data_IF_122447577664
#
_entry.id   IF_122447577664
#
_cell.length_a   1.000
_cell.length_b   1.000
_cell.length_c   1.000
_cell.angle_alpha   90.00
_cell.angle_beta   90.00
_cell.angle_gamma   90.00
#
_symmetry.space_group_name_H-M   'P 1'
#
loop_
_entity.id
_entity.type
_entity.pdbx_description
1 polymer ?
#
# COMPACT_ATOMS: atom_id res chain seq x y z
N UNK A 1 6.82 -6.65 89.63
CA UNK A 1 6.96 -8.45 88.46
C UNK A 1 5.65 -8.52 87.55
N UNK A 2 6.14 -7.94 86.07
CA UNK A 2 5.15 -8.52 85.22
C UNK A 2 5.84 -8.88 83.93
N UNK A 3 5.17 -10.52 83.63
CA UNK A 3 5.99 -11.28 82.37
C UNK A 3 5.23 -10.59 81.18
N UNK A 4 6.08 -9.87 80.44
CA UNK A 4 5.35 -9.45 79.18
C UNK A 4 5.70 -10.93 77.92
N UNK A 5 4.52 -11.25 77.44
CA UNK A 5 4.93 -12.47 76.43
C UNK A 5 4.96 -12.15 74.98
N UNK A 6 6.21 -12.01 74.38
CA UNK A 6 5.60 -12.29 72.65
C UNK A 6 5.29 -12.78 72.40
N UNK A 7 4.39 -13.15 71.15
CA UNK A 7 3.70 -13.61 70.51
C UNK A 7 4.02 -13.48 68.96
N UNK A 8 4.81 -14.54 68.64
CA UNK A 8 5.68 -14.44 66.72
C UNK A 8 3.89 -14.70 66.21
N UNK A 9 4.09 -14.02 65.34
CA UNK A 9 2.89 -14.09 64.11
C UNK A 9 3.92 -14.39 62.99
N UNK A 10 3.77 -15.72 62.21
CA UNK A 10 4.44 -16.52 61.07
C UNK A 10 3.36 -16.11 60.50
N UNK A 11 4.15 -15.12 59.17
CA UNK A 11 3.47 -14.42 57.87
C UNK A 11 3.99 -15.63 57.00
N UNK A 12 2.86 -16.45 56.47
CA UNK A 12 3.36 -17.50 55.40
C UNK A 12 2.99 -16.52 54.14
N UNK A 13 4.18 -16.41 53.16
CA UNK A 13 4.45 -16.36 51.95
C UNK A 13 3.70 -17.36 50.97
N UNK A 14 2.17 -17.22 50.55
CA UNK A 14 1.73 -17.72 49.86
C UNK A 14 2.51 -17.16 47.90
N UNK A 15 3.32 -18.28 47.51
CA UNK A 15 3.74 -18.31 46.33
C UNK A 15 3.06 -18.26 44.96
N UNK A 16 1.93 -18.10 44.93
CA UNK A 16 1.11 -18.37 43.67
C UNK A 16 1.60 -18.65 42.33
N UNK A 17 1.69 -20.01 41.94
CA UNK A 17 2.01 -20.48 40.63
C UNK A 17 1.02 -19.74 39.65
N UNK A 18 1.55 -18.93 38.87
CA UNK A 18 0.76 -18.01 37.87
C UNK A 18 1.36 -19.28 36.80
N UNK A 19 0.02 -20.68 36.36
CA UNK A 19 0.26 -21.37 35.44
C UNK A 19 -0.44 -20.25 33.82
N UNK A 20 1.14 -20.17 33.16
CA UNK A 20 0.89 -20.04 31.95
C UNK A 20 -0.18 -20.47 30.89
N UNK A 21 -0.97 -20.61 30.58
CA UNK A 21 -1.61 -21.30 29.95
C UNK A 21 -1.22 -21.35 28.21
N UNK A 22 -0.90 -22.29 27.91
CA UNK A 22 -0.65 -22.35 26.48
C UNK A 22 -1.41 -21.41 25.38
N UNK A 23 -1.25 -20.46 25.36
CA UNK A 23 -2.27 -19.87 23.80
C UNK A 23 -2.28 -20.83 22.87
N UNK A 24 -3.32 -21.32 22.66
CA UNK A 24 -4.05 -21.75 21.56
C UNK A 24 -3.86 -21.19 20.22
N UNK A 25 -3.20 -21.81 19.46
CA UNK A 25 -2.73 -21.15 18.30
C UNK A 25 -3.98 -20.90 17.76
N UNK A 26 -4.68 -19.50 17.23
CA UNK A 26 -6.10 -19.71 16.16
C UNK A 26 -5.25 -20.65 15.11
N UNK A 27 -6.53 -21.05 14.78
CA UNK A 27 -6.04 -21.68 13.49
C UNK A 27 -6.03 -20.94 12.31
N UNK A 28 -5.33 -20.81 11.28
CA UNK A 28 -5.42 -19.82 10.44
C UNK A 28 -7.02 -19.82 9.72
N UNK A 29 -7.87 -18.46 9.06
CA UNK A 29 -8.75 -18.62 8.62
C UNK A 29 -8.63 -19.41 7.23
N UNK A 30 -9.97 -20.08 7.04
CA UNK A 30 -9.80 -21.15 5.67
C UNK A 30 -9.47 -19.90 4.73
N UNK A 31 -8.85 -20.20 3.38
CA UNK A 31 -8.72 -19.46 2.48
C UNK A 31 -10.18 -19.38 1.53
N UNK A 32 -10.42 -18.19 1.32
CA UNK A 32 -11.44 -17.76 1.09
C UNK A 32 -11.52 -18.63 -0.89
N UNK A 33 -12.70 -19.35 -1.37
CA UNK A 33 -12.43 -20.01 -3.02
C UNK A 33 -11.88 -19.14 -3.69
N UNK A 34 -11.49 -19.16 -4.73
CA UNK A 34 -10.88 -17.94 -5.81
C UNK A 34 -11.78 -17.75 -6.10
N UNK A 35 -11.45 -16.47 -6.51
CA UNK A 35 -12.31 -15.54 -7.47
C UNK A 35 -12.65 -16.82 -9.12
N UNK A 36 -14.08 -16.16 -9.28
CA UNK A 36 -14.36 -17.40 -10.72
C UNK A 36 -13.35 -16.81 -11.83
N UNK A 37 -13.61 -17.62 -12.61
CA UNK A 37 -12.52 -17.43 -14.00
C UNK A 37 -13.03 -16.29 -14.92
N UNK A 38 -11.97 -15.28 -15.21
CA UNK A 38 -12.60 -14.37 -16.23
C UNK A 38 -11.76 -14.91 -17.35
N UNK A 39 -12.66 -15.47 -18.80
CA UNK A 39 -12.10 -15.47 -19.63
C UNK A 39 -12.08 -14.42 -20.69
N UNK A 40 -10.97 -13.96 -21.14
CA UNK A 40 -10.37 -12.82 -22.08
C UNK A 40 -10.97 -13.09 -23.22
N UNK A 41 -11.29 -12.21 -23.89
CA UNK A 41 -11.14 -12.34 -25.42
C UNK A 41 -9.78 -12.14 -25.96
N UNK A 42 -9.94 -12.76 -27.66
CA UNK A 42 -8.48 -12.92 -27.64
C UNK A 42 -7.52 -11.59 -28.39
N UNK A 43 -8.69 -9.74 -28.32
CA UNK A 43 -7.94 -9.22 -28.23
C UNK A 43 -7.07 -8.41 -26.59
N UNK A 44 -8.08 -8.86 -25.84
CA UNK A 44 -7.34 -8.69 -24.24
C UNK A 44 -6.15 -9.30 -24.31
N UNK A 45 -5.87 -10.95 -24.33
CA UNK A 45 -4.86 -11.62 -24.70
C UNK A 45 -3.91 -10.97 -25.00
N UNK A 46 -4.10 -10.56 -26.33
CA UNK A 46 -3.25 -9.45 -26.89
C UNK A 46 -2.40 -8.65 -26.42
N UNK A 47 -3.45 -7.78 -25.54
CA UNK A 47 -2.71 -6.47 -24.59
C UNK A 47 -2.28 -6.75 -23.50
N UNK A 48 -2.83 -7.79 -23.04
CA UNK A 48 -1.77 -8.39 -21.37
C UNK A 48 -0.87 -9.03 -22.05
N UNK A 49 -0.40 -9.72 -23.09
CA UNK A 49 0.70 -9.92 -23.71
C UNK A 49 1.72 -8.69 -24.02
N UNK A 50 1.05 -7.67 -24.41
CA UNK A 50 2.00 -6.19 -25.09
C UNK A 50 2.84 -5.82 -23.81
N UNK A 51 2.10 -6.15 -22.50
CA UNK A 51 1.95 -5.34 -21.45
C UNK A 51 3.31 -5.97 -20.85
N UNK A 52 3.59 -7.27 -21.11
CA UNK A 52 4.68 -8.03 -20.98
C UNK A 52 5.90 -7.51 -22.05
N UNK A 53 5.55 -7.33 -22.83
CA UNK A 53 6.42 -7.25 -24.35
C UNK A 53 7.00 -5.65 -23.79
N UNK A 54 6.05 -4.63 -23.69
CA UNK A 54 6.39 -3.20 -23.31
C UNK A 54 7.60 -3.50 -22.25
N UNK A 55 7.26 -4.28 -20.97
CA UNK A 55 7.58 -3.89 -19.68
C UNK A 55 9.40 -4.18 -19.76
N UNK A 56 10.02 -5.24 -20.92
CA UNK A 56 11.23 -5.85 -21.04
C UNK A 56 11.33 -6.19 -19.44
N UNK A 57 10.30 -6.86 -18.92
CA UNK A 57 11.41 -7.80 -17.37
C UNK A 57 11.54 -8.70 -17.89
N UNK A 58 12.32 -9.39 -16.84
CA UNK A 58 12.25 -10.89 -16.99
C UNK A 58 11.40 -11.89 -16.41
N UNK A 59 10.90 -11.30 -15.60
CA UNK A 59 9.30 -11.63 -15.06
C UNK A 59 8.65 -10.95 -14.92
N UNK A 60 6.75 -11.30 -14.71
CA UNK A 60 5.79 -10.79 -14.91
C UNK A 60 4.48 -11.27 -14.26
N UNK A 61 3.86 -11.15 -13.46
CA UNK A 61 2.33 -11.37 -13.09
C UNK A 61 1.36 -9.77 -13.52
N UNK A 62 0.34 -10.90 -14.40
CA UNK A 62 -0.78 -9.98 -14.55
C UNK A 62 -2.42 -10.56 -14.28
N UNK A 63 -2.88 -9.31 -13.09
CA UNK A 63 -4.06 -9.74 -12.68
C UNK A 63 -5.16 -8.97 -13.74
N UNK A 64 -6.15 -9.24 -14.19
CA UNK A 64 -7.23 -8.48 -14.63
C UNK A 64 -8.28 -8.80 -14.10
N UNK A 65 -9.50 -7.69 -13.36
CA UNK A 65 -10.31 -8.34 -12.62
C UNK A 65 -11.87 -7.45 -13.45
N UNK A 66 -13.32 -7.86 -13.76
CA UNK A 66 -13.87 -7.57 -14.52
C UNK A 66 -15.07 -7.90 -13.69
N UNK A 67 -15.99 -7.30 -13.13
CA UNK A 67 -16.80 -7.61 -12.15
C UNK A 67 -16.81 -8.48 -10.72
N UNK A 68 -17.14 -9.91 -10.66
CA UNK A 68 -16.65 -10.95 -9.96
C UNK A 68 -15.47 -12.02 -10.24
N UNK A 69 -15.11 -11.47 -11.71
CA UNK A 69 -14.49 -12.49 -11.96
C UNK A 69 -13.44 -11.85 -12.29
N UNK A 70 -11.88 -12.72 -12.21
CA UNK A 70 -10.49 -12.46 -12.13
C UNK A 70 -9.69 -13.27 -13.32
N UNK A 71 -8.99 -12.99 -14.29
CA UNK A 71 -7.70 -13.73 -14.79
C UNK A 71 -6.42 -13.23 -14.39
N UNK A 72 -5.54 -14.14 -14.01
CA UNK A 72 -4.24 -14.21 -13.95
C UNK A 72 -3.56 -14.82 -14.93
N UNK A 73 -2.41 -13.72 -15.35
CA UNK A 73 -1.09 -14.23 -16.15
C UNK A 73 0.24 -13.91 -15.65
N UNK A 74 1.25 -15.16 -15.88
CA UNK A 74 2.50 -15.17 -15.58
C UNK A 74 3.29 -15.04 -17.12
N UNK A 75 4.17 -14.20 -17.02
CA UNK A 75 5.25 -14.34 -17.86
C UNK A 75 6.88 -14.66 -17.50
N UNK A 76 7.43 -15.02 -18.80
CA UNK A 76 9.07 -14.80 -18.05
C UNK A 76 9.09 -15.61 -17.27
N UNK A 77 9.96 -15.27 -16.10
CA UNK A 77 10.52 -17.01 -15.33
C UNK A 77 10.93 -15.85 -13.68
N UNK A 78 10.42 -16.79 -13.00
CA UNK A 78 10.58 -16.76 -11.58
C UNK A 78 12.17 -16.30 -11.15
N UNK A 79 13.33 -16.62 -11.41
CA UNK A 79 14.33 -15.92 -11.61
C UNK A 79 15.19 -16.88 -12.69
N UNK A 80 16.91 -16.35 -12.88
CA UNK A 80 17.58 -16.74 -13.46
C UNK A 80 17.79 -18.01 -13.60
N UNK A 81 17.86 -18.72 -11.84
CA UNK A 81 18.34 -19.82 -11.98
C UNK A 81 16.38 -20.92 -11.84
N UNK A 82 15.79 -20.08 -11.83
CA UNK A 82 14.06 -20.84 -11.58
C UNK A 82 13.39 -20.64 -12.62
N UNK A 83 12.92 -21.40 -13.93
CA UNK A 83 12.68 -21.15 -15.23
C UNK A 83 10.93 -21.42 -14.83
N UNK A 84 10.59 -21.56 -13.77
CA UNK A 84 9.20 -21.53 -13.82
C UNK A 84 8.46 -20.16 -13.95
N UNK A 85 7.38 -20.04 -14.54
CA UNK A 85 6.66 -18.86 -14.66
C UNK A 85 5.71 -18.07 -13.75
N UNK A 86 5.65 -16.96 -13.53
CA UNK A 86 4.92 -16.49 -12.05
C UNK A 86 3.38 -16.63 -12.13
N UNK A 87 2.85 -17.19 -11.20
CA UNK A 87 1.58 -17.58 -11.52
C UNK A 87 0.51 -16.35 -10.40
N UNK A 88 -0.88 -16.48 -9.94
CA UNK A 88 -1.41 -16.41 -8.82
C UNK A 88 -1.38 -16.29 -7.70
N UNK A 89 -0.38 -17.59 -7.26
CA UNK A 89 0.21 -17.40 -5.81
C UNK A 89 1.71 -17.39 -5.69
N UNK A 90 2.41 -16.50 -6.95
CA UNK A 90 4.01 -15.33 -6.72
C UNK A 90 4.01 -14.55 -5.66
N UNK A 91 4.64 -14.47 -4.49
CA UNK A 91 4.88 -13.42 -3.91
C UNK A 91 5.27 -12.34 -4.29
N UNK A 92 4.75 -11.23 -4.37
CA UNK A 92 5.69 -9.75 -5.28
C UNK A 92 6.11 -8.94 -4.19
N UNK A 93 6.85 -7.92 -4.12
CA UNK A 93 6.43 -6.92 -3.27
C UNK A 93 5.72 -5.71 -4.07
N UNK A 94 4.95 -5.24 -3.58
CA UNK A 94 3.62 -4.29 -3.62
C UNK A 94 4.36 -2.78 -3.20
N UNK A 95 5.43 -2.95 -3.18
CA UNK A 95 6.21 -1.32 -2.83
C UNK A 95 4.67 -0.02 -2.93
N UNK A 96 4.77 1.16 -3.54
CA UNK A 96 3.48 2.04 -3.06
C UNK A 96 2.30 1.82 -3.37
N UNK A 97 2.11 0.46 -3.73
CA UNK A 97 0.59 -0.20 -4.19
C UNK A 97 0.12 -0.41 -2.15
N UNK A 98 0.75 -0.38 -1.05
CA UNK A 98 1.22 -0.94 0.18
C UNK A 98 -0.10 0.53 0.77
N UNK A 99 0.51 1.73 0.24
CA UNK A 99 -0.23 2.92 0.74
C UNK A 99 -2.12 2.89 0.06
N UNK A 100 -2.08 2.38 -0.57
CA UNK A 100 -3.96 1.89 -0.78
C UNK A 100 -4.24 1.02 -0.13
N UNK A 101 -3.67 0.31 0.62
CA UNK A 101 -4.69 -0.55 1.89
C UNK A 101 -4.16 0.05 3.31
N UNK A 102 -3.25 0.91 3.23
CA UNK A 102 -3.20 1.73 4.57
C UNK A 102 -4.18 2.55 4.32
N UNK A 103 -4.76 3.73 3.09
CA UNK A 103 -5.67 4.79 3.35
C UNK A 103 -7.00 3.48 3.23
N UNK A 104 -7.06 2.18 2.68
CA UNK A 104 -8.49 1.73 3.23
C UNK A 104 -8.81 1.16 4.63
N UNK A 105 -7.63 1.02 5.42
CA UNK A 105 -7.31 1.28 7.10
C UNK A 105 -7.89 2.71 7.69
N UNK A 106 -6.98 3.23 7.03
CA UNK A 106 -8.02 5.26 7.39
C UNK A 106 -9.15 5.15 7.12
N UNK A 107 -10.09 5.03 6.16
CA UNK A 107 -11.07 4.69 5.46
C UNK A 107 -11.98 3.79 6.85
N UNK A 108 -11.97 2.79 7.20
CA UNK A 108 -12.12 1.64 7.79
C UNK A 108 -12.40 2.50 9.62
N UNK A 109 -11.53 3.36 9.67
CA UNK A 109 -11.70 3.52 10.70
C UNK A 109 -12.00 5.18 10.92
N UNK A 110 -12.39 5.34 9.86
CA UNK A 110 -12.96 6.65 10.00
C UNK A 110 -14.43 6.08 10.28
N UNK A 111 -14.71 5.43 9.50
CA UNK A 111 -16.43 4.78 9.07
C UNK A 111 -16.47 4.19 10.76
N UNK A 112 -15.31 3.72 11.65
CA UNK A 112 -15.50 2.90 12.89
C UNK A 112 -16.32 4.35 13.84
N UNK A 113 -15.71 5.72 13.38
CA UNK A 113 -15.59 6.52 13.90
C UNK A 113 -14.48 6.72 15.37
N UNK A 114 -13.39 5.90 14.64
CA UNK A 114 -11.97 6.59 15.54
C UNK A 114 -11.38 7.19 15.56
N UNK A 115 -10.92 7.69 14.18
CA UNK A 115 -10.56 8.96 13.60
C UNK A 115 -11.37 9.48 12.63
N UNK A 116 -10.90 11.37 12.66
CA UNK A 116 -11.31 11.64 11.34
C UNK A 116 -10.15 11.81 10.67
N UNK A 117 -10.40 12.37 9.07
CA UNK A 117 -9.73 12.67 8.39
C UNK A 117 -8.97 13.80 8.58
N UNK A 118 -9.64 14.49 9.10
CA UNK A 118 -8.96 16.26 9.60
C UNK A 118 -8.89 16.19 10.86
N UNK A 119 -8.00 15.40 11.48
CA UNK A 119 -7.81 15.14 12.75
C UNK A 119 -5.95 15.43 12.70
N UNK A 120 -5.81 16.00 13.74
CA UNK A 120 -4.45 16.53 13.83
C UNK A 120 -3.51 15.37 13.79
N UNK A 121 -2.10 14.89 13.65
CA UNK A 121 -1.54 13.86 13.44
C UNK A 121 -0.97 13.94 14.73
N UNK A 122 -0.75 14.81 15.47
CA UNK A 122 -0.45 15.21 16.68
C UNK A 122 -0.93 14.16 17.99
N UNK A 123 -2.54 14.43 17.71
CA UNK A 123 -3.86 13.74 18.55
C UNK A 123 -3.21 11.91 18.76
N UNK A 124 -2.26 11.48 17.54
CA UNK A 124 -1.80 10.35 17.69
C UNK A 124 -0.13 10.22 17.55
N UNK A 125 0.31 11.15 18.84
CA UNK A 125 1.58 11.09 18.89
C UNK A 125 1.85 9.60 20.24
N UNK A 126 2.51 9.66 20.05
CA UNK A 126 3.48 8.27 21.39
C UNK A 126 3.44 9.20 22.51
N UNK A 127 3.07 7.90 23.31
CA UNK A 127 3.11 8.46 24.90
C UNK A 127 4.51 9.28 25.25
N UNK A 128 4.61 10.55 25.78
CA UNK A 128 5.67 11.10 26.29
C UNK A 128 6.22 11.74 24.82
N UNK A 129 5.98 11.95 23.67
CA UNK A 129 6.22 12.97 22.73
C UNK A 129 5.50 14.67 23.05
N UNK A 130 6.77 15.26 22.70
CA UNK A 130 6.29 17.09 23.02
C UNK A 130 7.43 18.07 21.65
N UNK A 131 6.50 18.84 21.62
CA UNK A 131 7.37 19.91 20.75
C UNK A 131 6.84 21.72 21.09
N UNK A 132 7.46 22.47 21.28
CA UNK A 132 7.41 23.26 21.16
C UNK A 132 6.43 24.00 20.19
N UNK A 133 6.24 23.53 18.96
CA UNK A 133 5.67 24.30 18.03
C UNK A 133 4.75 23.29 17.27
N UNK A 134 3.83 22.66 17.85
CA UNK A 134 3.42 21.38 16.82
C UNK A 134 2.66 21.54 15.92
N UNK A 135 3.56 20.88 14.78
CA UNK A 135 3.45 20.65 13.08
C UNK A 135 1.65 20.60 12.93
N UNK A 136 0.91 21.35 12.29
CA UNK A 136 -0.52 21.57 11.77
C UNK A 136 -0.96 20.79 10.20
N UNK A 137 -0.26 19.41 10.70
CA UNK A 137 -0.48 18.06 9.79
C UNK A 137 -1.58 17.77 9.73
N UNK A 138 -2.58 17.45 8.91
CA UNK A 138 -3.85 16.47 9.35
C UNK A 138 -3.70 15.11 8.33
N UNK A 139 -4.38 14.16 8.95
CA UNK A 139 -4.60 12.64 8.62
C UNK A 139 -4.82 12.67 6.94
N UNK A 140 -5.64 13.62 6.26
CA UNK A 140 -6.11 13.91 4.93
C UNK A 140 -5.09 14.22 4.32
N UNK A 141 -4.18 15.31 5.06
CA UNK A 141 -3.10 15.83 3.86
C UNK A 141 -1.89 14.91 4.10
N UNK A 142 -1.87 14.21 4.90
CA UNK A 142 -0.96 12.74 4.80
C UNK A 142 -1.28 11.70 4.03
N UNK A 143 -2.36 10.97 3.49
CA UNK A 143 -2.92 10.23 3.29
C UNK A 143 -3.01 11.22 1.11
N UNK A 144 -2.85 12.31 1.12
CA UNK A 144 -3.27 13.34 -0.15
C UNK A 144 -1.54 13.62 -0.54
N UNK A 145 -0.67 13.39 0.45
CA UNK A 145 0.52 14.48 -0.20
C UNK A 145 0.63 15.22 -0.17
N UNK A 146 -0.45 16.22 0.55
CA UNK A 146 -0.05 17.93 0.58
C UNK A 146 0.19 17.98 2.58
N UNK A 147 1.00 17.50 2.72
CA UNK A 147 1.70 17.76 4.45
C UNK A 147 2.39 18.41 4.32
N UNK A 148 3.46 18.51 3.16
CA UNK A 148 4.85 19.32 3.28
C UNK A 148 5.78 18.33 3.71
N UNK A 149 5.61 17.11 3.81
CA UNK A 149 6.51 16.36 4.25
C UNK A 149 7.79 16.03 3.77
N UNK A 150 8.85 15.59 3.61
CA UNK A 150 9.78 15.24 2.78
C UNK A 150 9.56 13.91 1.82
N UNK A 151 9.78 13.37 1.03
CA UNK A 151 9.92 12.10 0.31
C UNK A 151 10.34 10.66 1.18
N UNK A 152 11.76 11.23 1.93
CA UNK A 152 11.66 9.88 2.41
C UNK A 152 12.16 10.49 4.40
N UNK A 153 12.15 9.30 5.09
CA UNK A 153 12.65 9.62 6.12
C UNK A 153 14.20 9.91 6.25
N UNK A 154 14.45 11.07 6.88
CA UNK A 154 15.91 11.80 6.69
C UNK A 154 16.76 11.84 8.01
N UNK A 155 16.45 10.56 9.10
CA UNK A 155 17.01 9.81 9.86
C UNK A 155 17.43 8.06 9.62
N UNK A 156 16.47 8.03 8.20
CA UNK A 156 16.75 6.42 7.55
C UNK A 156 18.28 6.44 7.50
N UNK A 157 18.49 5.44 7.87
CA UNK A 157 19.98 4.89 7.39
C UNK A 157 20.25 3.96 6.36
N UNK A 158 20.76 4.66 5.18
CA UNK A 158 20.13 3.66 4.28
C UNK A 158 20.51 2.05 3.65
N UNK A 159 21.11 1.42 4.86
CA UNK A 159 21.98 0.37 5.00
C UNK A 159 21.50 -0.66 6.53
N UNK A 160 20.10 0.03 7.27
CA UNK A 160 19.63 -0.76 8.47
C UNK A 160 18.43 -0.78 8.30
N UNK A 161 17.68 -2.12 8.71
CA UNK A 161 16.58 -2.18 8.59
C UNK A 161 16.30 -2.32 9.83
N UNK A 162 15.86 -1.04 10.28
CA UNK A 162 15.43 -0.94 12.25
C UNK A 162 14.24 -1.83 12.63
N UNK A 163 14.27 -1.79 13.89
CA UNK A 163 12.49 -2.04 14.31
C UNK A 163 11.51 -1.40 13.57
N UNK A 164 10.54 -1.72 14.05
CA UNK A 164 9.47 -0.83 13.71
C UNK A 164 9.02 0.58 14.62
N UNK A 165 9.45 0.20 16.05
CA UNK A 165 9.56 1.27 17.53
C UNK A 165 10.69 1.69 17.05
N UNK A 166 11.99 1.57 16.62
CA UNK A 166 12.80 1.98 16.57
C UNK A 166 12.67 3.25 15.29
N UNK A 167 12.29 3.05 14.45
CA UNK A 167 11.80 3.88 12.75
C UNK A 167 10.98 4.94 13.23
N UNK A 168 9.64 4.19 14.24
CA UNK A 168 8.34 5.09 14.71
C UNK A 168 9.46 6.15 15.79
N UNK A 169 10.31 6.15 16.63
CA UNK A 169 10.79 6.67 17.88
C UNK A 169 11.34 8.42 16.93
N UNK A 170 12.44 7.67 15.68
CA UNK A 170 13.19 7.95 14.95
C UNK A 170 12.41 9.41 14.69
N UNK A 171 11.36 8.81 13.71
CA UNK A 171 10.35 9.77 12.68
C UNK A 171 9.89 10.88 13.36
N UNK A 172 9.24 10.48 14.82
CA UNK A 172 8.75 11.14 15.99
C UNK A 172 9.25 12.06 16.40
N UNK A 173 10.50 11.88 16.68
CA UNK A 173 11.71 12.80 17.41
C UNK A 173 12.34 13.83 16.22
N UNK A 174 12.46 13.27 15.18
CA UNK A 174 12.71 14.37 13.97
C UNK A 174 11.45 15.48 13.53
N UNK A 175 10.33 15.12 13.82
CA UNK A 175 9.02 15.92 13.59
C UNK A 175 9.11 16.90 14.76
N UNK A 176 9.42 16.14 16.03
CA UNK A 176 9.48 17.68 16.99
C UNK A 176 10.89 18.03 17.33
N UNK A 177 11.60 18.29 15.65
CA UNK A 177 13.09 19.05 15.63
C UNK A 177 12.15 20.42 14.63
N UNK A 178 11.35 20.39 13.93
CA UNK A 178 11.16 20.82 12.66
C UNK A 178 9.92 21.64 12.57
N UNK A 179 10.24 22.97 12.07
CA UNK A 179 9.85 24.24 12.27
C UNK A 179 8.91 24.28 11.24
N UNK A 180 9.51 24.03 10.05
CA UNK A 180 8.93 24.21 9.10
C UNK A 180 7.81 24.06 8.46
N UNK A 181 6.67 23.52 8.59
CA UNK A 181 5.00 22.96 7.81
C UNK A 181 4.60 23.67 6.87
N UNK A 182 5.19 24.96 6.15
CA UNK A 182 5.16 25.87 5.80
C UNK A 182 4.17 25.79 4.42
N UNK A 183 4.44 24.26 3.87
CA UNK A 183 3.54 24.00 2.58
C UNK A 183 2.38 23.17 2.71
N UNK A 184 2.24 22.84 4.15
CA UNK A 184 0.97 22.09 4.04
C UNK A 184 -0.10 22.03 3.57
N UNK A 185 -0.67 21.70 2.93
CA UNK A 185 -2.11 22.00 1.72
C UNK A 185 -2.17 22.85 0.94
N UNK A 186 -0.40 23.20 0.38
CA UNK A 186 -0.22 24.45 -0.60
C UNK A 186 -0.34 23.83 -1.72
N UNK A 187 0.66 22.52 -1.49
CA UNK A 187 1.32 21.77 -2.98
C UNK A 187 1.23 20.00 -2.79
N UNK A 188 1.52 19.39 -3.33
CA UNK A 188 1.40 18.49 -3.26
C UNK A 188 2.80 17.65 -3.43
N UNK A 189 3.78 17.03 -2.59
CA UNK A 189 4.68 16.55 -2.44
C UNK A 189 4.81 14.78 -1.72
N UNK A 190 5.46 14.09 -2.75
CA UNK A 190 5.01 12.64 -2.60
C UNK A 190 6.07 12.28 -1.78
N UNK A 191 5.25 11.30 -0.30
CA UNK A 191 6.13 11.23 0.71
C UNK A 191 5.59 10.27 1.00
N UNK A 192 6.57 9.26 1.64
CA UNK A 192 7.12 8.19 1.86
C UNK A 192 6.74 8.20 3.64
N UNK A 193 7.37 9.28 3.93
CA UNK A 193 7.42 9.58 5.78
C UNK A 193 5.95 10.00 5.97
N UNK A 194 5.44 10.83 5.05
CA UNK A 194 4.09 11.14 5.48
C UNK A 194 2.84 9.90 5.50
N UNK A 195 3.30 8.50 4.91
CA UNK A 195 2.50 7.64 5.34
C UNK A 195 2.89 6.69 6.19
N UNK A 196 4.18 6.44 6.73
CA UNK A 196 4.71 6.49 7.93
C UNK A 196 3.71 7.00 9.04
N UNK A 197 3.62 7.98 9.44
CA UNK A 197 3.23 8.87 10.42
C UNK A 197 1.56 8.28 10.15
N UNK A 198 0.71 8.20 8.67
CA UNK A 198 -0.66 7.82 9.00
C UNK A 198 -0.67 6.70 9.61
N UNK A 199 0.40 5.61 9.31
CA UNK A 199 0.29 4.24 9.29
C UNK A 199 0.52 4.45 11.17
N UNK A 200 1.53 5.24 11.83
CA UNK A 200 1.38 5.38 13.00
C UNK A 200 -0.10 5.71 13.72
N UNK A 201 -0.59 6.88 13.45
CA UNK A 201 -1.97 7.38 13.48
C UNK A 201 -2.81 6.02 13.58
N UNK A 202 -2.82 5.30 12.01
CA UNK A 202 -4.04 3.94 11.96
C UNK A 202 -3.60 3.29 13.18
N UNK A 203 -2.21 2.89 13.02
CA UNK A 203 -2.07 2.21 14.22
C UNK A 203 -2.68 2.83 16.18
N UNK A 204 -2.14 3.89 16.45
CA UNK A 204 -2.94 4.23 17.44
C UNK A 204 -4.26 4.39 17.75
N UNK A 205 -4.97 4.69 16.58
CA UNK A 205 -6.42 4.31 16.62
C UNK A 205 -7.39 3.72 16.75
N UNK A 206 -6.44 2.35 15.98
CA UNK A 206 -6.95 0.87 16.35
C UNK A 206 -5.93 0.47 17.33
N UNK A 207 -5.58 0.95 18.48
CA UNK A 207 -4.78 0.47 19.96
C UNK A 207 -4.08 -1.21 19.36
N UNK A 208 -3.56 -0.71 18.32
CA UNK A 208 -2.67 -2.44 18.07
C UNK A 208 -1.39 -2.02 16.90
N UNK A 209 -0.73 -2.75 17.08
CA UNK A 209 0.59 -2.72 15.74
C UNK A 209 0.09 -2.40 14.36
N UNK A 210 0.67 -1.90 13.55
CA UNK A 210 0.03 -1.48 12.65
C UNK A 210 -0.35 -2.60 11.41
N UNK A 211 0.75 -3.91 11.58
CA UNK A 211 0.47 -5.41 11.15
C UNK A 211 -0.78 -5.72 11.65
N UNK A 212 -1.13 -5.71 13.26
CA UNK A 212 -1.92 -6.10 13.39
C UNK A 212 -3.51 -5.36 12.62
N UNK A 213 -3.42 -4.41 12.78
CA UNK A 213 -4.32 -2.95 12.48
C UNK A 213 -5.16 -3.76 11.28
N UNK A 214 -3.91 -3.84 10.64
CA UNK A 214 -4.19 -3.86 8.87
C UNK A 214 -4.59 -5.57 8.50
N UNK A 215 -3.95 -6.31 9.66
CA UNK A 215 -4.58 -7.39 9.19
C UNK A 215 -6.00 -7.61 9.73
N UNK A 216 -6.40 -7.19 10.97
CA UNK A 216 -7.78 -7.31 11.46
C UNK A 216 -8.54 -6.47 11.00
N UNK A 217 -8.25 -5.70 10.39
CA UNK A 217 -9.47 -4.66 9.73
C UNK A 217 -9.48 -5.01 8.15
N UNK A 218 -8.07 -4.88 7.35
CA UNK A 218 -8.55 -4.79 5.69
C UNK A 218 -8.07 -6.29 5.41
N UNK A 219 -6.82 -7.12 5.59
CA UNK A 219 -6.24 -8.43 5.00
C UNK A 219 -7.14 -9.53 5.71
N UNK A 220 -7.43 -10.20 6.40
CA UNK A 220 -8.01 -11.01 6.89
C UNK A 220 -9.58 -11.25 6.56
N UNK A 221 -10.17 -10.10 6.69
CA UNK A 221 -11.58 -9.75 6.40
C UNK A 221 -11.75 -10.24 4.88
N UNK A 222 -10.86 -9.93 3.71
CA UNK A 222 -10.92 -10.14 2.57
C UNK A 222 -10.14 -11.59 2.17
N UNK A 223 -9.59 -11.91 3.33
CA UNK A 223 -8.88 -13.59 3.21
C UNK A 223 -7.39 -13.29 2.33
N UNK A 224 -6.93 -11.99 2.27
CA UNK A 224 -5.57 -11.90 1.69
C UNK A 224 -4.49 -12.47 2.87
N UNK A 225 -4.20 -13.56 2.42
CA UNK A 225 -3.37 -14.77 3.07
C UNK A 225 -1.81 -14.38 3.12
N UNK A 226 -1.82 -13.83 1.94
CA UNK A 226 -0.37 -13.43 1.53
C UNK A 226 0.06 -12.35 1.77
N UNK A 227 -0.85 -11.20 2.22
CA UNK A 227 -0.92 -10.04 2.01
C UNK A 227 -0.15 -8.96 2.89
N UNK A 228 1.04 -9.23 3.51
CA UNK A 228 1.91 -8.86 4.80
C UNK A 228 3.05 -8.01 4.78
N UNK A 229 3.41 -7.69 5.52
CA UNK A 229 4.82 -6.88 5.72
C UNK A 229 5.78 -8.20 6.04
N UNK A 230 5.32 -8.75 6.85
CA UNK A 230 6.34 -10.32 7.32
C UNK A 230 5.97 -11.46 6.98
N UNK A 231 6.53 -11.64 5.61
CA UNK A 231 5.83 -13.26 5.17
C UNK A 231 6.42 -14.14 5.97
N UNK A 232 5.87 -15.27 5.77
CA UNK A 232 6.01 -16.56 6.61
C UNK A 232 7.58 -17.05 5.20
N UNK A 233 8.12 -17.84 5.60
CA UNK A 233 9.67 -18.87 4.94
C UNK A 233 8.09 -19.49 3.63
N UNK A 234 7.06 -19.79 4.31
CA UNK A 234 6.63 -20.80 2.92
C UNK A 234 6.44 -19.89 2.30
N UNK A 235 5.80 -18.47 1.99
CA UNK A 235 5.22 -17.52 1.32
C UNK A 235 6.66 -16.92 0.47
N UNK A 236 7.60 -15.97 1.54
CA UNK A 236 9.14 -16.43 0.77
C UNK A 236 9.66 -17.13 -0.42
N UNK A 237 9.22 -18.38 -0.26
CA UNK A 237 9.92 -19.74 -1.01
C UNK A 237 9.05 -19.66 -2.41
N UNK A 238 8.10 -18.96 -2.45
CA UNK A 238 7.23 -18.29 -4.11
C UNK A 238 7.84 -17.11 -4.31
N UNK A 239 8.61 -16.42 -3.79
CA UNK A 239 8.97 -15.20 -4.36
C UNK A 239 9.28 -14.97 -5.47
N UNK A 240 9.11 -14.13 -6.48
CA UNK A 240 9.38 -13.87 -7.57
C UNK A 240 11.06 -13.15 -7.39
N UNK A 241 12.13 -13.29 -8.03
CA UNK A 241 13.45 -12.69 -7.84
C UNK A 241 13.33 -11.07 -7.89
N UNK A 242 13.71 -10.73 -7.54
CA UNK A 242 14.20 -9.14 -7.75
C UNK A 242 14.70 -8.60 -9.11
N UNK A 243 14.63 -7.35 -9.78
CA UNK A 243 15.71 -7.14 -10.76
C UNK A 243 17.08 -7.66 -10.86
N UNK A 244 17.84 -8.38 -11.95
CA UNK A 244 19.16 -8.54 -11.66
C UNK A 244 20.31 -7.62 -11.76
N UNK A 245 19.39 -6.58 -11.90
CA UNK A 245 20.35 -5.09 -11.97
C UNK A 245 20.92 -4.61 -10.71
N UNK A 246 19.65 -4.80 -9.45
CA UNK A 246 19.62 -4.20 -8.28
C UNK A 246 20.34 -5.21 -7.55
N UNK A 247 20.58 -4.39 -6.62
CA UNK A 247 21.09 -5.34 -5.21
C UNK A 247 20.32 -6.14 -4.52
N UNK A 248 20.53 -7.43 -4.68
CA UNK A 248 19.29 -8.72 -4.23
C UNK A 248 18.77 -8.27 -2.48
N UNK A 249 17.51 -8.25 -2.53
CA UNK A 249 17.22 -7.93 -0.59
C UNK A 249 16.85 -9.59 -0.76
N UNK A 250 16.90 -9.74 0.51
CA UNK A 250 16.12 -11.32 0.93
C UNK A 250 14.77 -11.10 1.34
N UNK A 251 14.03 -11.72 0.87
CA UNK A 251 12.67 -11.82 1.60
C UNK A 251 12.06 -11.47 3.40
N UNK A 252 12.72 -10.41 3.88
CA UNK A 252 12.42 -10.08 5.11
C UNK A 252 10.98 -9.45 5.88
N UNK A 253 11.52 -9.23 6.78
CA UNK A 253 10.16 -8.33 7.66
C UNK A 253 10.53 -7.45 7.21
N UNK A 254 9.24 -6.45 6.56
CA UNK A 254 9.76 -5.00 6.32
C UNK A 254 8.56 -4.29 7.01
N UNK A 255 8.04 -3.99 8.19
CA UNK A 255 7.48 -3.98 9.73
C UNK A 255 7.54 -2.55 9.62
N UNK A 256 9.32 -1.94 9.64
CA UNK A 256 9.49 -0.75 9.64
C UNK A 256 8.79 0.28 8.70
N UNK A 257 8.43 0.04 7.65
CA UNK A 257 7.99 0.66 6.38
C UNK A 257 6.85 0.21 5.81
N UNK A 258 6.15 -0.32 6.55
CA UNK A 258 4.90 -1.46 5.96
C UNK A 258 3.59 -0.11 5.49
N UNK A 259 3.33 0.54 5.99
CA UNK A 259 2.62 1.49 5.48
C UNK A 259 2.59 2.75 4.29
N UNK A 260 4.05 2.91 3.99
CA UNK A 260 4.28 3.32 2.47
C UNK A 260 4.75 2.36 1.13
N UNK A 261 5.00 1.25 1.73
CA UNK A 261 5.77 0.36 0.70
C UNK A 261 6.32 -0.75 0.96
N UNK A 262 6.08 -1.80 2.21
CA UNK A 262 6.67 -2.86 2.94
C UNK A 262 6.00 -3.47 2.33
N UNK A 263 4.58 -3.82 2.30
CA UNK A 263 3.97 -5.13 1.98
C UNK A 263 4.32 -5.97 0.86
N UNK A 264 4.36 -6.99 0.76
CA UNK A 264 4.41 -8.47 -0.02
C UNK A 264 2.63 -8.48 -0.07
N UNK A 265 2.16 -9.03 -1.49
CA UNK A 265 1.39 -9.81 -1.71
C UNK A 265 1.33 -10.73 -2.70
N UNK A 266 0.23 -11.38 -3.52
CA UNK A 266 0.13 -12.33 -4.57
C UNK A 266 -1.08 -12.06 -5.41
N UNK A 267 -1.03 -11.92 -6.87
CA UNK A 267 -1.70 -11.86 -7.86
C UNK A 267 -3.43 -12.49 -7.23
N UNK A 268 -3.32 -13.56 -6.59
CA UNK A 268 -4.62 -13.85 -6.12
C UNK A 268 -5.04 -12.75 -5.18
N UNK A 269 -4.44 -12.33 -3.92
CA UNK A 269 -4.81 -11.36 -2.91
C UNK A 269 -5.40 -10.05 -3.52
N UNK A 270 -4.36 -9.56 -4.51
CA UNK A 270 -4.48 -8.41 -5.37
C UNK A 270 -6.42 -8.69 -6.26
N UNK A 271 -6.31 -9.48 -6.91
CA UNK A 271 -7.46 -10.35 -7.00
C UNK A 271 -8.75 -9.53 -6.45
N UNK A 272 -8.64 -10.69 -5.47
CA UNK A 272 -9.71 -10.36 -4.30
C UNK A 272 -9.99 -8.90 -3.99
N UNK A 273 -8.72 -8.43 -3.67
CA UNK A 273 -8.43 -6.56 -2.88
C UNK A 273 -9.26 -5.87 -3.86
N UNK A 274 -8.57 -6.33 -5.39
CA UNK A 274 -9.62 -5.22 -6.23
C UNK A 274 -11.13 -5.63 -6.61
N UNK A 275 -11.45 -6.51 -6.48
CA UNK A 275 -12.91 -7.30 -6.40
C UNK A 275 -13.77 -6.32 -5.52
N UNK A 276 -12.95 -6.17 -3.96
CA UNK A 276 -13.95 -5.68 -2.76
C UNK A 276 -13.71 -4.28 -3.11
N UNK A 277 -12.74 -3.42 -4.10
CA UNK A 277 -12.79 -2.32 -4.14
C UNK A 277 -13.76 -1.82 -5.56
N UNK A 278 -14.01 -2.85 -6.52
CA UNK A 278 -14.92 -2.92 -7.53
C UNK A 278 -16.53 -3.74 -7.55
N UNK A 279 -16.67 -3.87 -6.24
CA UNK A 279 -18.42 -5.00 -5.72
C UNK A 279 -19.24 -3.94 -6.19
N UNK A 280 -19.78 -4.54 -6.42
CA UNK A 280 -21.50 -4.10 -7.14
C UNK A 280 -22.34 -4.13 -5.62
N UNK A 281 -23.16 -3.39 -5.64
CA UNK A 281 -24.65 -2.83 -4.73
C UNK A 281 -24.45 -1.66 -4.15
N UNK A 282 -24.75 -1.29 -2.91
CA UNK A 282 -25.03 -0.17 -2.31
C UNK A 282 -24.07 0.34 -2.10
N UNK A 283 -24.03 2.03 -1.94
CA UNK A 283 -23.04 2.59 -1.92
C UNK A 283 -22.02 2.08 -0.24
N UNK A 284 -20.85 1.53 -0.62
CA UNK A 284 -20.20 1.48 0.82
C UNK A 284 -18.86 2.43 1.40
N UNK A 285 -19.25 3.08 2.31
CA UNK A 285 -18.79 4.38 3.15
C UNK A 285 -17.07 4.26 3.18
N UNK A 286 -17.03 2.88 3.32
CA UNK A 286 -15.51 2.76 2.96
C UNK A 286 -14.54 3.01 1.62
N UNK A 287 -15.52 2.34 0.74
CA UNK A 287 -15.05 2.95 -0.56
C UNK A 287 -15.54 4.15 -1.37
N UNK A 288 -16.50 4.91 -0.51
CA UNK A 288 -16.60 6.25 -0.65
C UNK A 288 -15.67 7.32 -0.25
N UNK A 289 -15.18 6.98 0.37
CA UNK A 289 -14.36 7.86 1.36
C UNK A 289 -12.78 7.27 0.88
N UNK A 290 -12.30 6.21 0.63
CA UNK A 290 -11.06 5.81 0.04
C UNK A 290 -11.06 6.26 -1.39
N UNK A 291 -12.00 6.32 -2.34
CA UNK A 291 -11.95 6.48 -3.91
C UNK A 291 -12.44 8.04 -4.34
N UNK A 292 -12.42 8.22 -3.02
CA UNK A 292 -12.64 10.09 -3.29
C UNK A 292 -11.81 10.57 -3.83
N UNK A 293 -11.48 11.55 -4.61
CA UNK A 293 -10.57 12.38 -5.00
C UNK A 293 -10.80 13.92 -3.90
N UNK A 294 -9.92 14.07 -3.42
CA UNK A 294 -9.79 15.12 -1.92
C UNK A 294 -9.19 16.27 -2.59
N UNK A 295 -8.20 16.66 -3.85
CA UNK A 295 -7.51 17.30 -4.45
C UNK A 295 -7.22 17.40 -5.68
N UNK A 296 -7.82 18.85 -6.36
CA UNK A 296 -7.42 19.04 -7.79
C UNK A 296 -6.34 19.05 -8.29
N UNK A 297 -5.92 18.96 -9.57
CA UNK A 297 -3.92 19.25 -9.33
C UNK A 297 -4.38 20.52 -10.15
N UNK A 298 -5.42 21.49 -10.89
CA UNK A 298 -5.00 23.06 -10.84
C UNK A 298 -5.54 23.75 -9.28
N UNK A 299 -6.16 23.04 -8.11
CA UNK A 299 -6.09 23.64 -7.32
C UNK A 299 -4.49 23.82 -6.55
N UNK A 300 -3.72 23.04 -6.74
CA UNK A 300 -2.30 22.65 -6.36
C UNK A 300 -1.02 23.79 -6.94
N UNK A 301 -0.42 24.59 -6.22
CA UNK A 301 0.73 25.41 -6.62
C UNK A 301 1.92 24.83 -7.29
N UNK A 302 2.20 23.30 -6.90
CA UNK A 302 2.82 22.19 -7.46
C UNK A 302 2.37 20.75 -7.26
N UNK A 303 3.13 19.94 -7.95
CA UNK A 303 3.05 18.43 -7.79
C UNK A 303 3.91 17.76 -8.18
N UNK A 304 4.60 16.96 -7.58
CA UNK A 304 5.94 16.14 -7.48
C UNK A 304 5.69 14.69 -7.18
N UNK A 305 6.30 14.23 -7.68
CA UNK A 305 6.52 12.68 -7.98
C UNK A 305 5.19 12.00 -8.31
N UNK A 306 3.87 12.82 -8.41
CA UNK A 306 2.93 11.97 -8.49
C UNK A 306 2.21 11.45 -10.53
N UNK A 307 3.24 12.22 -11.32
CA UNK A 307 2.99 11.74 -12.80
C UNK A 307 3.64 10.63 -13.18
N UNK A 308 3.65 9.73 -12.39
CA UNK A 308 4.95 8.00 -12.95
C UNK A 308 3.94 7.41 -14.20
N UNK A 309 2.59 7.53 -14.42
CA UNK A 309 1.98 6.66 -14.90
C UNK A 309 0.79 7.82 -15.96
N UNK A 310 1.05 9.06 -16.19
CA UNK A 310 0.69 9.99 -16.78
C UNK A 310 0.09 10.90 -15.92
N UNK A 311 -0.01 11.85 -16.07
CA UNK A 311 -0.50 13.68 -15.83
C UNK A 311 -1.73 13.27 -14.52
N UNK A 312 -1.17 13.51 -13.31
CA UNK A 312 -2.22 13.54 -12.06
C UNK A 312 -3.37 14.49 -12.34
N UNK A 313 -4.63 14.14 -12.70
CA UNK A 313 -6.00 15.00 -12.89
C UNK A 313 -6.45 15.57 -11.31
N UNK A 314 -6.47 14.40 -9.78
CA UNK A 314 -6.75 14.92 -8.95
C UNK A 314 -5.92 13.88 -8.22
N UNK A 315 -5.84 13.65 -6.77
CA UNK A 315 -5.25 13.14 -5.56
C UNK A 315 -6.54 13.01 -4.97
N UNK A 316 -6.41 11.51 -4.37
CA UNK A 316 -6.99 10.89 -3.07
C UNK A 316 -6.39 10.73 -2.15
N UNK A 317 -7.00 9.18 -1.45
CA UNK A 317 -6.44 9.10 -0.35
C UNK A 317 -5.54 7.66 -0.87
N UNK A 318 -4.25 7.92 -1.11
CA UNK A 318 -2.91 7.62 -1.78
C UNK A 318 -3.06 6.99 -3.25
N UNK A 319 -4.63 7.20 -4.51
CA UNK A 319 -5.36 7.30 -5.27
C UNK A 319 -4.58 8.47 -6.46
N UNK A 320 -4.27 8.28 -7.41
CA UNK A 320 -4.14 9.43 -8.38
C UNK A 320 -5.47 9.14 -8.94
N UNK A 321 -6.10 10.66 -9.65
CA UNK A 321 -6.88 10.24 -10.61
C UNK A 321 -6.20 10.57 -12.49
N UNK A 322 -6.48 9.96 -12.88
CA UNK A 322 -6.29 10.54 -14.43
C UNK A 322 -7.48 10.74 -15.18
N UNK A 323 -7.33 11.72 -15.68
CA UNK A 323 -8.47 12.29 -16.57
C UNK A 323 -9.36 11.30 -17.86
N UNK A 324 -10.71 12.02 -17.65
CA UNK A 324 -10.87 10.65 -18.82
C UNK A 324 -10.57 11.60 -19.92
N UNK A 325 -10.41 10.74 -20.98
CA UNK A 325 -10.15 11.67 -22.69
C UNK A 325 -11.37 10.63 -23.93
N UNK A 326 -11.14 10.91 -25.12
CA UNK A 326 -11.94 10.22 -26.29
C UNK A 326 -11.69 8.65 -25.99
N UNK A 327 -10.40 8.59 -25.57
CA UNK A 327 -9.84 6.64 -25.91
C UNK A 327 -10.35 6.38 -24.21
N UNK A 328 -10.08 7.16 -22.96
CA UNK A 328 -9.95 6.28 -21.47
C UNK A 328 -11.34 6.88 -20.68
N UNK A 329 -11.65 6.10 -20.06
CA UNK A 329 -12.79 7.03 -18.97
C UNK A 329 -12.09 7.43 -17.60
N UNK A 330 -12.45 7.66 -16.91
CA UNK A 330 -12.27 8.13 -15.59
C UNK A 330 -11.07 7.21 -14.94
N UNK A 331 -9.96 7.07 -14.79
CA UNK A 331 -9.69 5.96 -14.28
C UNK A 331 -8.61 6.63 -12.68
N UNK A 332 -8.71 5.49 -11.67
CA UNK A 332 -7.73 5.66 -10.65
C UNK A 332 -6.59 4.52 -10.53
N UNK A 333 -5.22 5.02 -10.37
CA UNK A 333 -4.12 4.28 -10.60
C UNK A 333 -3.24 4.53 -8.84
N UNK A 334 -2.20 3.68 -9.02
CA UNK A 334 -1.26 3.40 -7.89
C UNK A 334 0.16 2.75 -8.95
N UNK A 335 1.37 3.81 -8.67
CA UNK A 335 2.26 2.89 -8.96
C UNK A 335 3.03 2.59 -7.72
N UNK A 336 4.02 1.84 -8.05
CA UNK A 336 4.93 1.12 -6.68
C UNK A 336 6.45 0.92 -7.67
N UNK A 337 7.25 1.31 -6.87
CA UNK A 337 8.60 0.90 -6.81
C UNK A 337 9.89 0.88 -6.34
N UNK A 338 10.26 -0.42 -6.17
CA UNK A 338 11.80 -0.43 -5.33
C UNK A 338 11.95 -1.61 -4.89
N UNK A 339 13.05 -1.84 -4.37
CA UNK A 339 13.97 -3.10 -4.41
C UNK A 339 13.99 -4.23 -5.21
N UNK A 340 13.70 -3.59 -6.69
CA UNK A 340 14.22 -4.60 -8.23
C UNK A 340 12.58 -4.79 -8.39
N UNK A 341 11.87 -4.33 -7.68
CA UNK A 341 10.21 -4.35 -8.61
C UNK A 341 9.63 -3.55 -9.34
N UNK A 342 9.23 -3.09 -10.22
CA UNK A 342 7.81 -2.39 -10.24
C UNK A 342 6.40 -2.76 -10.28
N UNK A 343 5.58 -2.16 -9.94
CA UNK A 343 4.34 -2.27 -9.94
C UNK A 343 3.08 -1.06 -9.97
N UNK A 344 2.44 -1.38 -11.03
CA UNK A 344 1.01 -0.94 -11.45
C UNK A 344 -0.57 -1.39 -11.06
N UNK A 345 -1.08 -0.45 -10.05
CA UNK A 345 -2.57 -0.86 -10.13
C UNK A 345 -3.45 -0.08 -10.62
N UNK A 346 -4.57 0.14 -11.79
CA UNK A 346 -5.42 1.19 -12.54
C UNK A 346 -6.68 0.12 -11.93
N UNK A 347 -7.58 1.13 -11.79
CA UNK A 347 -9.26 0.63 -11.89
C UNK A 347 -10.12 1.61 -12.89
N UNK A 348 -11.17 0.72 -13.55
CA UNK A 348 -11.98 1.91 -13.61
C UNK A 348 -13.29 1.41 -12.66
N UNK A 349 -13.95 2.14 -11.41
CA UNK A 349 -14.55 2.25 -10.66
C UNK A 349 -15.96 1.84 -11.44
N UNK A 350 -16.53 2.95 -12.02
CA UNK A 350 -17.49 3.01 -12.75
C UNK A 350 -18.23 1.67 -14.09
N UNK A 351 -17.10 1.12 -14.14
CA UNK A 351 -17.29 -0.32 -15.30
C UNK A 351 -16.94 -1.91 -14.12
N UNK A 352 -16.34 -1.73 -12.92
CA UNK A 352 -16.07 -2.70 -12.51
C UNK A 352 -14.56 -3.20 -12.98
N UNK A 353 -13.58 -2.84 -13.62
CA UNK A 353 -12.82 -3.12 -13.96
C UNK A 353 -11.32 -2.49 -13.17
N UNK A 354 -10.82 -3.69 -13.15
CA UNK A 354 -9.26 -2.83 -12.87
C UNK A 354 -8.08 -4.14 -13.16
N UNK A 355 -7.21 -3.79 -13.61
CA UNK A 355 -5.69 -4.30 -13.81
C UNK A 355 -4.64 -4.11 -12.81
N UNK A 356 -4.00 -5.19 -12.16
CA UNK A 356 -2.53 -5.37 -11.40
C UNK A 356 -1.77 -5.81 -11.86
N UNK A 357 -0.25 -5.27 -12.34
CA UNK A 357 0.80 -5.85 -12.50
C UNK A 357 1.77 -5.57 -11.59
N UNK A 358 2.58 -6.82 -11.56
CA UNK A 358 3.75 -6.69 -11.27
C UNK A 358 4.97 -7.55 -11.85
N UNK A 359 6.54 -6.51 -11.96
CA UNK A 359 7.51 -7.15 -12.45
C UNK A 359 8.99 -6.90 -11.93
N UNK A 360 9.71 -7.47 -12.24
CA UNK A 360 10.88 -7.66 -11.53
C UNK A 360 11.79 -6.57 -12.43
N UNK A 361 11.45 -5.82 -12.50
CA UNK A 361 12.19 -4.73 -13.75
C UNK A 361 12.25 -3.66 -12.77
N UNK A 362 13.16 -2.57 -12.18
CA UNK A 362 12.76 -1.39 -11.91
C UNK A 362 13.88 -0.32 -12.58
N UNK A 363 12.43 0.44 -13.18
CA UNK A 363 12.71 1.02 -14.49
C UNK A 363 11.86 1.74 -14.63
N UNK A 364 11.89 3.12 -14.57
CA UNK A 364 11.07 4.48 -14.41
C UNK A 364 11.00 4.43 -16.16
N UNK A 365 11.31 3.95 -17.22
CA UNK A 365 10.76 3.81 -18.43
C UNK A 365 10.13 2.18 -18.77
N UNK A 366 10.30 1.89 -17.81
CA UNK A 366 9.63 0.05 -17.93
C UNK A 366 8.05 0.29 -17.45
N UNK A 367 8.18 1.56 -16.74
CA UNK A 367 6.62 1.61 -15.71
C UNK A 367 5.97 2.63 -17.33
N UNK A 368 6.75 3.69 -17.49
CA UNK A 368 6.05 4.71 -18.36
C UNK A 368 5.75 3.61 -19.98
N UNK A 369 6.00 2.70 -20.17
CA UNK A 369 5.76 1.93 -21.72
C UNK A 369 4.62 0.93 -20.90
N UNK A 370 4.65 0.49 -20.19
CA UNK A 370 3.62 -0.83 -19.15
C UNK A 370 2.15 0.17 -18.57
N UNK A 371 2.30 1.23 -18.32
CA UNK A 371 0.78 1.65 -17.58
C UNK A 371 0.07 1.99 -18.54
N UNK A 372 0.87 2.95 -19.86
CA UNK A 372 -0.70 3.23 -20.65
C UNK A 372 -1.02 2.17 -21.29
N UNK A 373 -0.49 0.95 -21.54
CA UNK A 373 -0.73 -0.20 -22.05
C UNK A 373 -1.70 -1.07 -20.91
N UNK A 374 -1.65 -0.70 -19.88
CA UNK A 374 -3.02 -1.43 -18.64
C UNK A 374 -3.88 -0.39 -18.78
N UNK A 375 -3.72 0.56 -19.39
CA UNK A 375 -5.05 2.01 -19.04
C UNK A 375 -5.72 1.58 -20.38
N UNK A 376 -5.18 1.14 -21.57
CA UNK A 376 -5.65 0.59 -22.97
C UNK A 376 -6.30 -0.38 -22.34
N UNK A 377 -5.94 -1.51 -21.69
CA UNK A 377 -6.36 -2.98 -21.57
C UNK A 377 -7.77 -2.70 -20.27
N UNK A 378 -7.46 -1.91 -19.31
CA UNK A 378 -9.00 -1.28 -18.95
C UNK A 378 -9.98 -0.72 -19.38
N UNK A 379 -9.77 0.43 -20.71
CA UNK A 379 -10.54 1.42 -21.46
C UNK A 379 -10.98 0.47 -22.70
N UNK A 380 -10.42 -0.72 -23.23
CA UNK A 380 -10.82 -1.46 -24.49
C UNK A 380 -11.82 -2.95 -23.70
N UNK A 381 -11.44 -2.79 -22.29
CA UNK A 381 -12.43 -3.67 -21.60
C UNK A 381 -14.21 -2.91 -21.17
N UNK A 382 -13.97 -1.63 -20.99
CA UNK A 382 -14.66 -1.19 -20.36
C UNK A 382 -15.56 -0.52 -21.89
N UNK A 383 -15.27 -0.54 -22.94
CA UNK A 383 -15.52 -0.52 -24.53
C UNK A 383 -15.28 0.54 -24.68
N UNK A 384 -14.42 1.51 -24.59
CA UNK A 384 -13.59 2.21 -25.17
C UNK A 384 -12.88 2.21 -26.61
N UNK A 385 -12.04 2.77 -27.12
CA UNK A 385 -11.31 3.07 -28.48
C UNK A 385 -9.65 3.75 -27.90
N UNK A 386 -9.09 2.81 -27.08
CA UNK A 386 -7.68 3.64 -26.87
C UNK A 386 -6.90 4.43 -28.25
N UNK A 387 -7.01 4.11 -29.37
CA UNK A 387 -6.51 4.89 -30.60
C UNK A 387 -7.38 6.13 -30.78
N UNK A 388 -8.10 6.40 -30.08
CA UNK A 388 -8.86 7.71 -30.30
C UNK A 388 -8.17 8.34 -28.96
N UNK A 389 -7.26 8.19 -28.09
CA UNK A 389 -7.05 9.05 -26.94
C UNK A 389 -6.25 10.08 -27.69
N UNK A 390 -6.54 11.04 -27.00
CA UNK A 390 -5.45 12.58 -27.46
C UNK A 390 -4.25 12.51 -27.20
N UNK A 391 -3.64 13.67 -27.59
CA UNK A 391 -2.29 13.09 -27.48
C UNK A 391 -1.79 13.49 -25.85
N UNK A 392 -1.09 12.74 -25.18
CA UNK A 392 -0.73 13.03 -23.87
C UNK A 392 -0.25 13.97 -23.30
N UNK A 393 -0.72 14.78 -22.28
CA UNK A 393 -0.67 16.50 -21.90
C UNK A 393 0.72 16.14 -21.43
N UNK A 394 1.67 17.27 -21.72
CA UNK A 394 3.26 17.46 -21.43
C UNK A 394 3.25 17.36 -19.80
N UNK A 395 3.93 16.34 -19.41
CA UNK A 395 4.29 16.21 -17.82
C UNK A 395 5.58 17.19 -17.39
N UNK A 396 5.34 18.14 -16.57
CA UNK A 396 6.19 19.29 -15.95
C UNK A 396 6.86 18.47 -14.84
N UNK A 397 7.37 17.00 -14.49
CA UNK A 397 8.14 16.25 -14.18
C UNK A 397 9.67 16.75 -14.91
N UNK A 398 10.80 17.20 -13.74
CA UNK A 398 12.40 17.36 -14.41
C UNK A 398 12.42 16.11 -14.59
N UNK A 399 13.55 15.78 -15.41
CA UNK A 399 13.91 14.46 -15.60
C UNK A 399 15.21 14.27 -14.80
N UNK A 400 14.65 13.13 -13.75
CA UNK A 400 15.75 12.86 -12.50
C UNK A 400 14.85 12.48 -11.01
N UNK A 401 13.90 12.44 -11.31
CA UNK A 401 13.58 12.34 -9.28
C UNK A 401 12.97 11.05 -9.78
N UNK A 402 13.71 10.36 -9.37
CA UNK A 402 14.05 8.61 -8.87
C UNK A 402 14.24 8.47 -8.02
#
# INVERSE_FOLDING_TARGET
MSRNRFRLVALTLGIGLVACQPQTAKTPPAQPPPPPPLTLSPDAENRVAALFAASQAPGMVVTVVQGDAAAMRGFGRLSPTDPRVPDGATLVRLDSISKLLTAELLAKLVVAHKLALTDPLTRFAPPGWATKDPPSITLIQLATHTSGLPRSDPMAQPMTEPTPAVAMAGRWAWLAQRHDARDAGKGAHYSNLGFEFLGDADAAAAGASYGDALRDWVTAPLGLIDTTADPSPAACARMMAADPTWPARPCTDQSFHAASGGLYSTANDMARWMQSQLAAGAPDPVRTISQAIYVRRDQLAYAEGLDHAGPANGVGLAWIELAPDPGHPRLIEKTGGGYGFMTYLVLDPARRIGVFLAMNRISGGALKRAAPEANDLVAALGGFNPAQAGPEPATNEPAGAE
#
